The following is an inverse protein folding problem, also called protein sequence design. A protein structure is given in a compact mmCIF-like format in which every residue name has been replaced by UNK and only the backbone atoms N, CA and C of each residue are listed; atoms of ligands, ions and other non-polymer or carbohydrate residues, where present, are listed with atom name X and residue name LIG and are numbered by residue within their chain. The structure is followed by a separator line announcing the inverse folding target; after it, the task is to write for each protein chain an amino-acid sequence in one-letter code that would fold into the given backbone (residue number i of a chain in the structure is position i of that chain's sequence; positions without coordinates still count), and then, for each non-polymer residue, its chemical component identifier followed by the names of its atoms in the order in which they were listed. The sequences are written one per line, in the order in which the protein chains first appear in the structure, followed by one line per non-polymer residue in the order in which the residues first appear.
data_IF_971205355135
#
_entry.id   IF_971205355135
#
_cell.length_a   1.000
_cell.length_b   1.000
_cell.length_c   1.000
_cell.angle_alpha   90.00
_cell.angle_beta   90.00
_cell.angle_gamma   90.00
#
_symmetry.space_group_name_H-M   'P 1'
#
loop_
_entity.id
_entity.type
_entity.pdbx_description
1 polymer ?
#
# COMPACT_ATOMS: atom_id res chain seq x y z
N UNK A 1 -27.30 4.04 14.91
CA UNK A 1 -26.53 5.32 14.46
C UNK A 1 -25.67 6.59 15.34
N UNK A 2 -26.81 7.25 15.73
CA UNK A 2 -26.66 8.32 16.40
C UNK A 2 -25.26 8.24 17.59
N UNK A 3 -25.89 7.47 18.33
CA UNK A 3 -25.05 7.38 19.30
C UNK A 3 -23.75 7.09 19.02
N UNK A 4 -23.23 6.31 17.93
CA UNK A 4 -21.62 6.12 17.77
C UNK A 4 -21.23 6.94 17.10
N UNK A 5 -21.92 7.86 16.43
CA UNK A 5 -21.46 9.16 15.80
C UNK A 5 -21.33 10.06 16.79
N UNK A 6 -22.00 10.44 17.75
CA UNK A 6 -21.57 11.52 18.96
C UNK A 6 -20.44 11.08 19.51
N UNK A 7 -20.21 9.66 19.84
CA UNK A 7 -18.88 8.95 20.70
C UNK A 7 -17.58 9.19 19.56
N UNK A 8 -17.76 9.08 18.15
CA UNK A 8 -16.83 9.42 17.34
C UNK A 8 -16.48 11.22 17.27
N UNK A 9 -17.27 11.94 17.32
CA UNK A 9 -16.93 13.21 16.79
C UNK A 9 -16.06 14.09 18.46
N UNK A 10 -16.87 13.38 19.69
CA UNK A 10 -16.13 13.57 20.80
C UNK A 10 -14.67 13.22 21.07
N UNK A 11 -14.76 11.94 20.76
CA UNK A 11 -12.91 11.50 20.52
C UNK A 11 -12.42 12.39 19.24
N UNK A 12 -12.81 13.29 18.40
CA UNK A 12 -12.22 13.70 16.92
C UNK A 12 -11.85 15.30 18.08
N UNK A 13 -12.59 15.83 18.88
CA UNK A 13 -12.46 17.08 19.81
C UNK A 13 -11.28 16.78 20.75
N UNK A 14 -10.29 15.58 20.75
CA UNK A 14 -9.17 15.71 21.92
C UNK A 14 -8.39 16.29 21.16
N UNK A 15 -7.32 16.44 22.05
CA UNK A 15 -5.83 16.78 21.62
C UNK A 15 -5.21 15.81 20.72
N UNK A 16 -5.11 14.43 21.66
CA UNK A 16 -5.24 13.11 20.64
C UNK A 16 -5.52 12.77 19.55
N UNK A 17 -6.38 12.67 19.43
CA UNK A 17 -7.09 12.78 18.23
C UNK A 17 -6.29 14.19 17.03
N UNK A 18 -6.12 15.09 17.65
CA UNK A 18 -5.19 16.45 16.76
C UNK A 18 -3.99 16.04 16.37
N UNK A 19 -3.27 15.20 17.08
CA UNK A 19 -1.85 14.80 17.35
C UNK A 19 -1.49 13.91 16.28
N UNK A 20 -2.75 12.37 16.71
CA UNK A 20 -2.82 11.37 15.68
C UNK A 20 -3.37 12.66 13.94
N UNK A 21 -3.96 13.61 13.66
CA UNK A 21 -4.58 13.86 12.16
C UNK A 21 -3.22 14.56 11.85
N UNK A 22 -2.11 15.05 12.74
CA UNK A 22 -0.70 15.49 12.03
C UNK A 22 -0.24 14.31 11.32
N UNK A 23 0.41 13.33 12.70
CA UNK A 23 0.92 11.98 12.51
C UNK A 23 0.65 11.51 11.33
N UNK A 24 -0.62 11.50 10.80
CA UNK A 24 -1.27 10.70 9.84
C UNK A 24 -0.93 11.33 8.55
N UNK A 25 -0.84 12.81 8.62
CA UNK A 25 0.16 13.81 7.29
C UNK A 25 1.56 13.15 7.39
N UNK A 26 2.11 13.49 8.96
CA UNK A 26 3.66 13.38 8.73
C UNK A 26 4.13 11.81 8.05
N UNK A 27 3.71 10.64 8.09
CA UNK A 27 3.23 9.24 7.63
C UNK A 27 3.39 9.33 5.95
N UNK A 28 2.14 9.68 6.09
CA UNK A 28 2.00 9.66 4.41
C UNK A 28 3.03 10.70 3.27
N UNK A 29 3.41 11.87 3.96
CA UNK A 29 4.35 12.38 3.17
C UNK A 29 5.83 11.58 3.25
N UNK A 30 6.10 11.05 4.64
CA UNK A 30 7.38 9.93 4.69
C UNK A 30 7.59 9.05 3.52
N UNK A 31 6.15 7.96 3.74
CA UNK A 31 6.03 7.11 2.70
C UNK A 31 5.96 7.73 1.45
N UNK A 32 5.67 8.36 0.88
CA UNK A 32 5.31 9.09 -0.36
C UNK A 32 6.69 9.59 -1.06
N UNK A 33 7.48 10.41 0.06
CA UNK A 33 8.79 10.78 -0.34
C UNK A 33 9.81 9.79 -0.26
N UNK A 34 9.72 8.46 0.25
CA UNK A 34 10.47 7.36 0.20
C UNK A 34 10.49 6.30 -1.17
N UNK A 35 9.20 6.46 -1.28
CA UNK A 35 8.90 6.00 -2.41
C UNK A 35 9.19 6.76 -3.78
N UNK A 36 9.08 8.40 -3.80
CA UNK A 36 10.18 8.92 -4.72
C UNK A 36 11.37 8.87 -4.86
N UNK A 37 12.17 8.93 -3.61
CA UNK A 37 13.45 8.46 -3.49
C UNK A 37 13.66 7.04 -3.81
N UNK A 38 13.11 6.34 -4.30
CA UNK A 38 13.23 4.65 -4.91
C UNK A 38 12.70 4.83 -6.57
N UNK A 39 12.54 5.91 -6.73
CA UNK A 39 12.47 6.24 -8.47
C UNK A 39 11.01 5.65 -8.71
N UNK A 40 9.86 5.66 -8.20
CA UNK A 40 8.65 5.57 -8.37
C UNK A 40 7.94 7.36 -8.83
N UNK A 41 7.41 7.11 -9.70
CA UNK A 41 6.32 8.37 -9.83
C UNK A 41 5.50 8.23 -9.20
N UNK A 42 4.88 9.21 -8.54
CA UNK A 42 3.86 10.02 -8.06
C UNK A 42 3.06 10.43 -8.37
N UNK A 43 1.42 10.75 -8.43
CA UNK A 43 1.00 11.08 -9.92
C UNK A 43 0.54 13.36 -9.40
N UNK A 44 1.01 13.65 -8.61
CA UNK A 44 1.04 14.76 -8.15
C UNK A 44 2.78 15.48 -7.61
N UNK A 45 3.26 14.14 -7.92
CA UNK A 45 4.69 14.42 -6.79
C UNK A 45 5.12 14.45 -5.54
N UNK A 46 3.86 14.24 -4.88
CA UNK A 46 3.58 14.24 -3.82
C UNK A 46 2.20 14.29 -2.92
N UNK A 47 2.41 14.38 -1.36
CA UNK A 47 0.92 14.47 -0.99
C UNK A 47 1.14 15.48 0.35
N UNK A 48 -0.10 16.23 0.68
CA UNK A 48 0.00 16.43 1.68
C UNK A 48 -1.59 16.74 2.42
N UNK A 49 -2.17 15.25 2.43
CA UNK A 49 -2.96 14.65 3.17
C UNK A 49 -2.71 13.52 3.52
N UNK A 50 -3.92 12.63 3.63
CA UNK A 50 -3.55 10.84 4.05
C UNK A 50 -3.28 10.07 3.07
N UNK A 51 -3.27 10.61 2.12
CA UNK A 51 -3.21 9.46 0.98
C UNK A 51 -2.19 10.28 -0.49
N UNK A 52 -2.24 9.02 -1.80
CA UNK A 52 -1.77 9.43 -2.68
C UNK A 52 -1.36 8.22 -3.44
N UNK A 53 -1.35 8.72 -4.91
CA UNK A 53 -1.16 7.49 -5.91
C UNK A 53 0.20 7.32 -6.72
N UNK A 54 0.33 5.92 -6.82
CA UNK A 54 1.41 5.61 -7.18
C UNK A 54 1.26 5.68 -9.04
N UNK A 55 1.78 5.92 -9.99
CA UNK A 55 1.85 5.47 -11.32
C UNK A 55 2.72 4.79 -11.97
N UNK A 56 2.25 3.19 -12.02
CA UNK A 56 3.60 2.22 -11.92
C UNK A 56 3.53 1.99 -13.37
N UNK A 57 3.04 2.37 -14.73
CA UNK A 57 3.74 3.03 -15.88
C UNK A 57 4.96 3.52 -15.71
N UNK A 58 5.66 3.93 -15.12
CA UNK A 58 7.02 4.71 -14.71
C UNK A 58 8.27 2.70 -14.48
N UNK A 59 7.73 2.15 -14.13
CA UNK A 59 8.27 0.68 -13.70
C UNK A 59 7.80 -0.61 -14.73
N UNK A 60 6.72 0.27 -15.31
CA UNK A 60 6.23 -1.28 -16.86
C UNK A 60 5.11 -1.87 -15.90
N UNK A 61 4.39 -1.72 -15.59
CA UNK A 61 3.43 -2.01 -14.20
C UNK A 61 2.01 -1.74 -14.61
N UNK A 62 0.88 -2.06 -14.43
CA UNK A 62 -0.25 -1.13 -13.95
C UNK A 62 -0.74 -1.72 -13.29
N UNK A 63 -2.26 -0.91 -12.54
CA UNK A 63 -2.19 -0.92 -10.96
C UNK A 63 -3.24 -2.50 -10.70
N UNK A 64 -3.36 -3.31 -11.75
CA UNK A 64 -4.28 -4.62 -11.06
C UNK A 64 -3.17 -5.66 -11.03
N UNK A 65 -1.52 -5.20 -11.76
CA UNK A 65 -0.60 -6.30 -11.57
C UNK A 65 0.31 -6.25 -9.96
N UNK A 66 0.67 -4.97 -9.81
CA UNK A 66 0.80 -4.42 -8.54
C UNK A 66 0.13 -4.64 -7.35
N UNK A 67 -1.12 -4.58 -7.50
CA UNK A 67 -2.28 -4.95 -6.20
C UNK A 67 -2.00 -6.21 -6.52
N UNK A 68 -1.92 -7.01 -7.09
CA UNK A 68 -2.32 -8.43 -6.87
C UNK A 68 -0.93 -8.88 -5.73
N UNK A 69 0.48 -8.65 -6.66
CA UNK A 69 1.55 -8.54 -6.02
C UNK A 69 1.37 -8.48 -4.83
N UNK A 70 0.96 -7.24 -4.37
CA UNK A 70 0.99 -6.78 -2.95
C UNK A 70 -0.40 -7.30 -1.66
N UNK A 71 -1.11 -7.79 -2.53
CA UNK A 71 -1.88 -8.23 -1.86
C UNK A 71 -1.53 -9.63 -1.29
N UNK A 72 -1.13 -10.19 -2.21
CA UNK A 72 -0.28 -11.53 -1.86
C UNK A 72 0.66 -11.59 -0.87
N UNK A 73 1.43 -10.33 -0.47
CA UNK A 73 2.22 -10.23 0.63
C UNK A 73 1.91 -9.66 1.70
N UNK A 74 0.17 -9.77 1.74
CA UNK A 74 -0.40 -9.49 3.10
C UNK A 74 -0.22 -7.58 3.09
N UNK A 75 -0.17 -7.25 1.90
CA UNK A 75 -0.43 -6.00 2.01
C UNK A 75 -1.45 -5.17 1.17
N UNK A 76 -2.67 -4.62 1.82
CA UNK A 76 -3.26 -3.96 1.16
C UNK A 76 -3.45 -2.76 0.61
N UNK A 77 -3.76 -2.35 -0.64
CA UNK A 77 -4.04 -1.34 -1.57
C UNK A 77 -5.26 -1.38 -2.47
N UNK A 78 -5.52 -0.25 -3.28
CA UNK A 78 -6.44 -0.18 -4.46
C UNK A 78 -5.79 0.58 -5.37
N UNK A 79 -5.76 -0.79 -6.34
CA UNK A 79 -5.58 0.07 -8.19
C UNK A 79 -6.61 1.03 -8.71
N UNK A 80 -6.45 2.43 -8.74
CA UNK A 80 -6.68 3.67 -9.23
C UNK A 80 -6.25 4.29 -10.63
N UNK A 81 -7.41 4.54 -11.47
CA UNK A 81 -6.68 4.97 -12.50
C UNK A 81 -5.67 6.44 -12.17
N UNK A 82 -5.19 6.73 -13.19
CA UNK A 82 -4.43 7.78 -13.43
C UNK A 82 -4.64 8.64 -14.44
N UNK A 83 -4.21 9.81 -14.20
CA UNK A 83 -3.91 11.06 -15.67
C UNK A 83 -3.57 10.33 -16.66
N UNK A 84 -3.98 10.07 -17.86
CA UNK A 84 -3.15 9.41 -19.34
C UNK A 84 -3.64 8.20 -19.58
N UNK A 85 -4.51 7.60 -18.02
CA UNK A 85 -5.15 5.94 -18.58
C UNK A 85 -6.38 6.07 -19.72
N UNK A 86 -6.17 5.44 -20.85
CA UNK A 86 -7.26 4.92 -21.73
C UNK A 86 -8.62 4.55 -21.94
N UNK A 87 -8.53 4.11 -20.24
CA UNK A 87 -9.63 2.58 -20.20
C UNK A 87 -9.59 3.22 -18.15
N UNK A 88 -10.89 3.13 -17.75
CA UNK A 88 -10.83 2.92 -16.40
C UNK A 88 -11.16 1.84 -15.90
N UNK A 89 -11.01 0.40 -16.88
CA UNK A 89 -11.11 -0.68 -16.78
C UNK A 89 -9.93 -1.04 -16.61
N UNK A 90 -8.95 -0.31 -16.96
CA UNK A 90 -7.04 -0.91 -16.76
C UNK A 90 -6.48 0.28 -16.77
N UNK A 91 -6.54 0.44 -14.70
CA UNK A 91 -6.12 1.68 -14.47
C UNK A 91 -4.29 1.45 -14.08
N UNK A 92 -3.51 2.31 -14.55
CA UNK A 92 -2.28 2.01 -13.92
C UNK A 92 -1.71 2.68 -12.14
N UNK A 93 -2.57 2.86 -11.65
CA UNK A 93 -1.89 3.19 -10.51
C UNK A 93 -2.41 2.57 -9.40
N UNK A 94 -1.77 2.80 -7.93
CA UNK A 94 -2.48 2.17 -6.60
C UNK A 94 -2.42 3.30 -5.80
N UNK A 95 -3.32 3.59 -5.26
CA UNK A 95 -3.59 4.71 -4.52
C UNK A 95 -3.24 4.01 -2.61
N UNK A 96 -2.27 4.79 -1.76
CA UNK A 96 -1.91 4.27 -0.89
C UNK A 96 -2.44 5.52 0.33
N UNK A 97 -2.61 4.87 1.48
CA UNK A 97 -3.54 5.92 2.65
C UNK A 97 -2.98 5.34 4.06
N UNK A 98 -2.53 6.07 4.83
CA UNK A 98 -2.07 6.03 5.90
C UNK A 98 -2.64 6.22 7.29
N UNK A 99 -3.80 6.60 7.58
CA UNK A 99 -4.64 5.97 8.42
C UNK A 99 -4.58 4.82 9.45
N UNK A 100 -4.85 3.94 8.96
CA UNK A 100 -4.96 2.73 9.15
C UNK A 100 -4.01 1.96 9.97
N UNK A 101 -2.92 2.33 9.50
CA UNK A 101 -1.66 1.86 10.22
C UNK A 101 -1.46 2.87 11.46
N UNK A 102 -1.58 4.02 10.98
CA UNK A 102 -0.83 4.98 11.86
C UNK A 102 -1.99 4.87 13.41
N UNK A 103 -3.46 4.62 12.82
CA UNK A 103 -4.13 4.39 14.30
C UNK A 103 -3.53 2.52 14.92
N UNK A 104 -2.83 2.12 14.41
CA UNK A 104 -1.58 1.12 14.71
C UNK A 104 -0.60 1.42 15.71
N UNK A 105 -0.54 2.80 15.91
CA UNK A 105 0.73 3.45 16.47
C UNK A 105 2.16 3.49 15.35
N UNK A 106 2.07 3.32 14.24
CA UNK A 106 2.71 3.38 13.17
C UNK A 106 3.47 4.86 12.66
N UNK A 107 4.01 5.04 13.17
CA UNK A 107 5.22 6.17 12.73
C UNK A 107 6.46 6.38 11.56
N UNK A 108 6.83 7.09 11.59
CA UNK A 108 7.75 7.49 10.67
C UNK A 108 8.53 6.37 9.74
N UNK A 109 9.99 5.72 11.14
CA UNK A 109 10.63 4.96 10.85
C UNK A 109 9.66 3.02 10.37
N UNK A 110 8.34 2.91 10.91
CA UNK A 110 7.65 1.96 10.33
C UNK A 110 6.93 2.62 8.69
N UNK A 111 6.73 3.50 8.28
CA UNK A 111 6.64 3.81 7.61
C UNK A 111 7.68 3.95 6.18
N UNK A 112 8.88 3.78 6.63
CA UNK A 112 10.13 3.61 5.67
C UNK A 112 10.29 1.92 5.57
N UNK A 113 9.69 1.42 6.95
CA UNK A 113 10.01 -0.26 6.48
C UNK A 113 8.50 -0.54 5.24
N UNK A 114 7.43 0.03 5.81
CA UNK A 114 6.74 -0.51 4.62
C UNK A 114 6.99 -0.09 3.19
N UNK A 115 7.44 1.32 3.32
CA UNK A 115 7.61 1.87 2.11
C UNK A 115 9.15 0.41 1.54
N UNK A 116 9.72 -0.35 1.68
CA UNK A 116 10.48 -0.96 1.99
C UNK A 116 9.93 -2.33 0.86
N UNK A 117 8.92 -2.55 2.22
CA UNK A 117 8.24 -4.17 1.40
C UNK A 117 7.30 -3.50 0.26
N UNK A 118 6.62 -2.58 0.15
CA UNK A 118 6.06 -2.03 -1.24
C UNK A 118 6.99 -1.96 -2.30
N UNK A 119 8.48 -1.63 -1.67
CA UNK A 119 8.94 -1.54 -3.07
C UNK A 119 9.68 -3.16 -3.57
N UNK A 120 9.85 -3.93 -2.42
CA UNK A 120 10.43 -5.45 -2.60
C UNK A 120 8.79 -5.99 -3.41
N UNK A 121 7.90 -5.69 -3.18
CA UNK A 121 6.50 -6.26 -3.63
C UNK A 121 6.61 -5.81 -5.70
N UNK A 122 6.91 -4.47 -5.97
CA UNK A 122 6.90 -3.97 -6.69
C UNK A 122 7.75 -4.69 -8.07
N UNK A 123 9.22 -5.05 -7.34
CA UNK A 123 10.39 -5.35 -8.00
C UNK A 123 10.07 -6.90 -8.48
N UNK A 124 9.35 -7.92 -7.23
CA UNK A 124 9.13 -8.46 -7.60
C UNK A 124 7.69 -8.76 -8.99
N UNK A 125 7.06 -7.96 -8.47
CA UNK A 125 5.72 -7.62 -9.86
C UNK A 125 6.44 -7.34 -10.90
N UNK A 126 7.74 -6.80 -11.43
CA UNK A 126 8.07 -6.45 -12.45
C UNK A 126 8.81 -7.91 -13.20
N UNK A 127 9.54 -8.48 -12.06
CA UNK A 127 10.22 -9.73 -12.16
C UNK A 127 9.08 -10.89 -12.99
N UNK A 128 8.18 -11.03 -12.50
CA UNK A 128 6.67 -11.94 -12.57
C UNK A 128 6.34 -11.62 -14.08
N UNK A 129 6.43 -10.10 -14.38
CA UNK A 129 5.99 -9.92 -15.48
C UNK A 129 6.79 -9.74 -16.70
N UNK A 130 7.80 -9.82 -16.64
CA UNK A 130 9.39 -9.76 -17.80
C UNK A 130 9.19 -11.66 -17.73
N UNK A 131 9.01 -12.40 -17.28
CA UNK A 131 9.29 -14.15 -16.97
C UNK A 131 8.35 -14.84 -18.16
N UNK A 132 8.82 -15.57 -18.86
CA UNK A 132 7.99 -15.72 -19.97
C UNK A 132 6.79 -16.66 -20.00
N UNK A 133 5.91 -16.29 -20.97
CA UNK A 133 4.71 -16.11 -20.79
C UNK A 133 3.68 -14.90 -21.51
N UNK A 134 2.29 -15.43 -21.48
CA UNK A 134 1.37 -14.37 -21.90
C UNK A 134 1.32 -13.06 -21.25
N UNK A 135 0.57 -11.92 -21.62
CA UNK A 135 0.90 -10.77 -20.96
C UNK A 135 -0.52 -10.32 -20.45
N UNK A 136 -1.64 -11.18 -20.35
CA UNK A 136 -2.71 -10.79 -19.65
C UNK A 136 -2.94 -10.89 -17.83
N UNK A 137 -3.44 -10.75 -17.41
CA UNK A 137 -3.36 -10.87 -15.82
C UNK A 137 -3.50 -12.27 -15.14
N UNK A 138 -4.94 -12.79 -16.16
CA UNK A 138 -4.61 -14.15 -16.16
C UNK A 138 -3.36 -15.20 -16.19
N UNK A 139 -2.72 -14.48 -17.29
CA UNK A 139 -1.19 -15.56 -17.23
C UNK A 139 -0.27 -15.02 -16.68
N UNK A 140 -0.72 -13.15 -15.44
CA UNK A 140 0.57 -13.19 -14.66
C UNK A 140 -0.28 -14.32 -13.23
N UNK A 141 -1.06 -14.31 -12.92
CA UNK A 141 -1.32 -15.10 -11.86
C UNK A 141 -0.82 -16.27 -12.01
N UNK A 142 -0.62 -16.97 -13.15
CA UNK A 142 -0.54 -18.40 -13.54
C UNK A 142 1.08 -18.34 -13.71
N UNK A 143 1.57 -16.95 -13.29
CA UNK A 143 3.16 -16.84 -13.30
C UNK A 143 3.69 -16.69 -11.62
N UNK A 144 2.79 -16.01 -11.37
CA UNK A 144 3.14 -15.63 -9.53
C UNK A 144 2.70 -16.93 -9.04
N UNK A 145 1.77 -18.39 -9.50
CA UNK A 145 2.04 -19.49 -9.01
C UNK A 145 3.05 -20.71 -9.13
N UNK A 146 4.12 -20.36 -9.92
CA UNK A 146 5.58 -21.15 -10.45
C UNK A 146 5.88 -21.02 -8.74
N UNK A 147 7.07 -22.23 -9.03
CA UNK A 147 7.77 -22.56 -7.44
C UNK A 147 8.54 -21.51 -6.80
N UNK A 148 9.35 -20.90 -8.18
CA UNK A 148 10.11 -20.01 -7.79
C UNK A 148 10.25 -18.52 -7.49
N UNK A 149 8.41 -17.94 -8.32
CA UNK A 149 7.50 -16.98 -7.39
C UNK A 149 6.94 -16.82 -6.35
N UNK A 150 6.04 -17.90 -6.11
CA UNK A 150 5.72 -18.44 -4.98
C UNK A 150 6.04 -18.76 -3.69
N UNK A 151 7.30 -19.15 -3.79
CA UNK A 151 7.87 -18.87 -2.61
C UNK A 151 8.87 -17.55 -2.17
N UNK A 152 9.21 -16.94 -3.34
CA UNK A 152 9.44 -15.25 -2.63
C UNK A 152 8.19 -14.72 -2.34
N UNK A 153 6.97 -14.64 -2.72
CA UNK A 153 5.76 -14.06 -2.36
C UNK A 153 5.79 -14.53 -1.03
N UNK A 154 5.81 -16.19 -0.80
CA UNK A 154 5.38 -16.62 0.91
C UNK A 154 6.20 -15.87 1.65
N UNK A 155 7.81 -15.75 1.19
CA UNK A 155 8.84 -15.41 1.90
C UNK A 155 9.07 -14.12 2.34
N UNK A 156 8.33 -12.80 1.45
CA UNK A 156 7.61 -11.46 1.70
C UNK A 156 6.68 -11.45 2.51
N UNK A 157 5.84 -12.00 2.03
CA UNK A 157 4.48 -12.11 3.37
C UNK A 157 4.58 -12.46 4.37
N UNK A 158 5.60 -13.45 4.91
CA UNK A 158 6.06 -13.85 6.35
C UNK A 158 6.69 -12.63 6.92
N UNK A 159 7.42 -12.06 5.99
CA UNK A 159 8.69 -10.57 6.93
C UNK A 159 7.16 -9.83 6.95
N UNK A 160 6.40 -9.25 5.89
CA UNK A 160 4.89 -8.28 6.38
C UNK A 160 4.46 -8.17 7.45
N UNK A 161 4.05 -10.11 7.54
CA UNK A 161 2.93 -10.51 8.98
C UNK A 161 3.88 -10.28 9.86
N UNK A 162 5.31 -10.78 10.32
CA UNK A 162 6.03 -10.92 11.42
C UNK A 162 5.91 -9.46 12.12
N UNK A 163 6.17 -8.25 10.69
CA UNK A 163 6.39 -6.80 11.21
C UNK A 163 4.94 -6.28 11.74
N UNK A 164 4.03 -6.84 11.49
CA UNK A 164 2.35 -6.00 11.37
C UNK A 164 1.99 -6.54 12.78
N UNK A 165 2.27 -7.94 13.11
CA UNK A 165 1.60 -8.31 14.38
C UNK A 165 2.38 -8.22 15.64
N UNK A 166 3.60 -6.69 15.16
CA UNK A 166 4.30 -6.05 16.99
C UNK A 166 3.35 -5.09 16.99
N UNK A 167 2.26 -4.44 16.48
CA UNK A 167 1.58 -3.15 16.65
C UNK A 167 0.13 -3.58 17.01
N UNK A 168 -0.52 -3.36 18.18
CA UNK A 168 -2.09 -3.30 18.75
C UNK A 168 -2.75 -3.21 17.14
N UNK A 169 -3.81 -3.63 17.53
CA UNK A 169 -4.94 -3.70 16.63
C UNK A 169 -6.23 -3.43 17.60
N UNK A 170 -6.38 -2.03 17.58
CA UNK A 170 -7.72 -1.56 17.90
C UNK A 170 -8.88 -2.16 17.75
N UNK A 171 -9.68 -2.60 19.03
CA UNK A 171 -10.88 -3.12 18.47
C UNK A 171 -11.30 -3.68 20.06
N UNK A 172 -11.88 -4.83 19.95
CA UNK A 172 -12.18 -5.68 21.41
C UNK A 172 -11.02 -6.11 20.91
N UNK A 173 -10.86 -6.83 22.57
CA UNK A 173 -9.52 -7.94 22.35
C UNK A 173 -9.78 -8.97 22.76
N UNK A 174 -10.81 -9.23 22.40
CA UNK A 174 -11.72 -10.91 22.64
C UNK A 174 -12.69 -11.15 20.90
N UNK A 175 -12.39 -10.48 20.06
CA UNK A 175 -13.13 -10.68 18.76
C UNK A 175 -12.62 -10.43 17.86
#
# INVERSE_FOLDING_TARGET
FSKAIAVALKDCATEEFRQYGRQVIENSQTLCNELIRRGYKIVTGGTENHLFSVDLRSVGLNGSKGERVLEEISIATNKNTCPGDKSALSPSGIRIGTPALTSRNFKREEFLRVADFIDQGFKLAVEINQAEGGQTLKDFKEKMSRPEFDQKLKALREQVENFAVQFPMPGLDDY
#
